data_IF_810182164295
#
_entry.id   IF_810182164295
#
_cell.length_a   1.000
_cell.length_b   1.000
_cell.length_c   1.000
_cell.angle_alpha   90.00
_cell.angle_beta   90.00
_cell.angle_gamma   90.00
#
_symmetry.space_group_name_H-M   'P 1'
#
loop_
_entity.id
_entity.type
_entity.pdbx_description
1 polymer ?
#
# COMPACT_ATOMS: atom_id res chain seq x y z
N UNK A 1 -7.25 10.36 -4.82
CA UNK A 1 -5.91 9.14 -4.35
C UNK A 1 -4.98 9.14 -4.98
N UNK A 2 -3.80 8.99 -4.87
CA UNK A 2 -2.89 9.33 -5.78
C UNK A 2 -2.88 7.79 -6.30
N UNK A 3 -2.57 7.45 -7.75
CA UNK A 3 -3.01 5.81 -8.27
C UNK A 3 -1.44 5.65 -9.02
N UNK A 4 -0.81 6.45 -9.26
CA UNK A 4 0.96 6.64 -10.05
C UNK A 4 1.72 7.62 -9.46
N UNK A 5 3.18 7.17 -9.76
CA UNK A 5 4.22 8.33 -9.75
C UNK A 5 4.44 9.09 -10.58
N UNK A 6 4.78 10.35 -10.28
CA UNK A 6 5.16 11.28 -12.01
C UNK A 6 5.71 10.79 -12.65
N UNK A 7 5.64 11.24 -14.24
CA UNK A 7 6.18 10.70 -15.30
C UNK A 7 8.01 10.97 -15.22
N UNK A 8 8.54 11.57 -14.09
CA UNK A 8 10.27 11.88 -14.33
C UNK A 8 10.20 10.97 -13.17
N UNK A 9 9.72 10.74 -12.20
CA UNK A 9 9.95 9.52 -10.67
C UNK A 9 10.19 8.23 -11.70
N UNK A 10 9.41 7.73 -12.54
CA UNK A 10 9.93 6.45 -13.25
C UNK A 10 11.32 6.16 -14.02
N UNK A 11 11.87 7.72 -14.72
CA UNK A 11 12.80 7.13 -15.11
C UNK A 11 14.22 7.57 -14.17
N UNK A 12 13.95 7.88 -12.78
CA UNK A 12 14.83 8.44 -11.61
C UNK A 12 14.81 6.87 -10.83
N UNK A 13 13.94 6.18 -10.38
CA UNK A 13 13.68 5.21 -9.64
C UNK A 13 13.94 3.66 -10.27
N UNK A 14 14.92 3.16 -10.68
CA UNK A 14 14.81 1.65 -11.11
C UNK A 14 14.43 0.63 -10.18
N UNK A 15 13.90 0.83 -9.40
CA UNK A 15 13.60 0.46 -7.91
C UNK A 15 13.56 0.90 -6.69
N UNK A 16 12.31 0.27 -5.93
CA UNK A 16 12.10 1.11 -4.41
C UNK A 16 11.79 0.18 -3.18
N UNK A 17 12.06 0.96 -2.20
CA UNK A 17 11.31 -0.15 -1.26
C UNK A 17 10.09 0.73 -0.47
N UNK A 18 8.90 -0.50 -0.60
CA UNK A 18 7.81 0.46 0.15
C UNK A 18 7.25 0.07 1.77
N UNK A 19 6.44 0.46 2.34
CA UNK A 19 6.22 -0.16 3.41
C UNK A 19 4.69 -0.01 3.70
N UNK A 20 3.53 -0.92 4.28
CA UNK A 20 2.51 -0.64 4.41
C UNK A 20 2.51 -0.51 6.26
N UNK A 21 1.78 0.44 6.70
CA UNK A 21 1.84 0.43 7.87
C UNK A 21 -0.20 0.45 8.48
N UNK A 22 -0.32 0.31 9.52
CA UNK A 22 -1.25 0.13 10.39
C UNK A 22 -0.80 1.42 11.18
N UNK A 23 -2.09 2.59 10.67
CA UNK A 23 -1.75 3.85 11.37
C UNK A 23 -1.49 4.26 12.60
N UNK A 24 -2.37 2.97 13.51
CA UNK A 24 -1.91 2.74 14.90
C UNK A 24 -0.78 2.30 15.36
N UNK A 25 0.07 1.69 14.73
CA UNK A 25 1.28 1.19 14.91
C UNK A 25 2.54 1.70 14.28
N UNK A 26 3.48 1.51 15.25
CA UNK A 26 5.12 2.13 14.99
C UNK A 26 5.91 1.49 13.53
N UNK A 27 5.33 0.00 13.96
CA UNK A 27 6.57 -0.47 12.67
C UNK A 27 5.80 -0.94 11.73
N UNK A 28 5.91 -1.02 10.51
CA UNK A 28 5.30 -1.68 8.99
C UNK A 28 5.09 -3.44 9.38
N UNK A 29 3.97 -3.63 9.04
CA UNK A 29 3.18 -4.99 8.88
C UNK A 29 3.53 -5.59 7.71
N UNK A 30 4.25 -4.98 6.38
CA UNK A 30 4.63 -5.52 5.25
C UNK A 30 5.78 -4.51 4.67
N UNK A 31 7.24 -5.21 4.10
CA UNK A 31 7.68 -4.76 3.80
C UNK A 31 7.47 -5.23 2.08
N UNK A 32 7.97 -4.22 1.04
CA UNK A 32 8.41 -4.56 -0.34
C UNK A 32 9.04 -3.72 -1.07
N UNK A 33 9.35 -4.63 -2.01
CA UNK A 33 10.03 -4.02 -3.59
C UNK A 33 9.11 -3.47 -4.59
N UNK A 34 9.71 -2.69 -4.84
CA UNK A 34 8.69 -1.58 -6.48
C UNK A 34 9.35 -1.21 -7.17
N UNK A 35 8.72 -1.40 -8.18
CA UNK A 35 9.61 -0.92 -9.72
C UNK A 35 8.31 -0.45 -10.36
N UNK A 36 7.98 0.83 -11.16
CA UNK A 36 7.63 1.64 -11.72
C UNK A 36 6.21 1.94 -10.11
N UNK A 37 4.97 1.62 -10.91
CA UNK A 37 3.96 1.81 -9.96
C UNK A 37 3.26 1.00 -9.13
N UNK A 38 4.32 -0.35 -8.97
CA UNK A 38 3.68 -1.36 -8.50
C UNK A 38 2.77 -0.57 -6.86
N UNK A 39 3.38 -0.36 -6.23
CA UNK A 39 3.14 0.38 -4.73
C UNK A 39 1.55 0.62 -4.80
N UNK A 40 1.24 1.55 -6.13
CA UNK A 40 -0.11 1.98 -6.24
C UNK A 40 -1.28 0.39 -6.38
N UNK A 41 -0.64 -0.64 -6.95
CA UNK A 41 -1.26 -1.60 -6.78
C UNK A 41 -2.45 -2.37 -5.46
N UNK A 42 -1.60 -1.98 -4.32
CA UNK A 42 -2.12 -2.32 -3.22
C UNK A 42 -3.37 -1.49 -2.67
N UNK A 43 -3.30 -0.24 -3.30
CA UNK A 43 -5.11 0.46 -2.98
C UNK A 43 -6.01 -0.21 -3.70
N UNK A 44 -6.00 -0.72 -4.90
CA UNK A 44 -7.11 -1.13 -5.50
C UNK A 44 -7.48 -2.62 -5.40
N UNK A 45 -6.33 -3.78 -4.74
CA UNK A 45 -6.89 -4.69 -4.29
C UNK A 45 -7.49 -5.33 -3.10
N UNK A 46 -7.39 -4.13 -2.38
CA UNK A 46 -7.59 -4.36 -0.77
C UNK A 46 -8.98 -4.23 -0.55
N UNK A 47 -9.51 -3.85 -1.56
CA UNK A 47 -11.61 -4.26 -1.13
C UNK A 47 -11.80 -5.32 -1.15
N UNK A 48 -11.97 -6.05 0.11
CA UNK A 48 -12.58 -7.54 0.26
C UNK A 48 -13.06 -6.65 1.52
N UNK A 49 -14.74 -7.88 0.95
CA UNK A 49 -15.68 -7.78 2.21
C UNK A 49 -15.82 -8.30 3.17
N UNK A 50 -14.80 -9.26 3.44
CA UNK A 50 -14.54 -9.76 4.89
C UNK A 50 -13.54 -9.27 5.79
N UNK A 51 -12.98 -8.51 4.78
CA UNK A 51 -11.91 -8.01 5.17
C UNK A 51 -12.22 -6.50 6.32
N UNK A 52 -13.27 -5.90 4.89
CA UNK A 52 -14.67 -4.32 5.95
C UNK A 52 -15.31 -5.03 6.75
N UNK A 53 -16.05 -6.31 6.79
CA UNK A 53 -16.80 -6.67 7.73
C UNK A 53 -16.14 -7.10 9.16
N UNK A 54 -14.77 -7.18 8.76
CA UNK A 54 -13.55 -7.82 10.15
C UNK A 54 -13.39 -6.43 10.80
N UNK A 55 -13.22 -4.92 9.76
CA UNK A 55 -12.69 -4.10 10.64
C UNK A 55 -13.73 -3.09 10.99
N UNK A 56 -15.23 -3.05 10.41
CA UNK A 56 -15.91 -2.76 10.99
C UNK A 56 -16.65 -3.03 12.28
N UNK A 57 -16.42 -4.20 12.44
CA UNK A 57 -16.54 -5.25 13.84
C UNK A 57 -15.86 -4.67 15.01
N UNK A 58 -17.30 -3.94 16.37
CA UNK A 58 -15.50 -3.72 17.20
C UNK A 58 -14.47 -4.90 17.81
N UNK A 59 -13.48 -4.82 18.40
CA UNK A 59 -12.75 -5.85 18.65
C UNK A 59 -12.80 -5.93 20.36
N UNK A 60 -13.67 -7.48 20.10
CA UNK A 60 -13.88 -7.67 21.45
C UNK A 60 -12.50 -7.68 22.59
#
# INVERSE_FOLDING_TARGET
>A
MIKKFPINIHKQTSSYIHALYDPREVLPFYVGRGVGDRVFNHFKSSYNKEVEKKISSPRN
#
